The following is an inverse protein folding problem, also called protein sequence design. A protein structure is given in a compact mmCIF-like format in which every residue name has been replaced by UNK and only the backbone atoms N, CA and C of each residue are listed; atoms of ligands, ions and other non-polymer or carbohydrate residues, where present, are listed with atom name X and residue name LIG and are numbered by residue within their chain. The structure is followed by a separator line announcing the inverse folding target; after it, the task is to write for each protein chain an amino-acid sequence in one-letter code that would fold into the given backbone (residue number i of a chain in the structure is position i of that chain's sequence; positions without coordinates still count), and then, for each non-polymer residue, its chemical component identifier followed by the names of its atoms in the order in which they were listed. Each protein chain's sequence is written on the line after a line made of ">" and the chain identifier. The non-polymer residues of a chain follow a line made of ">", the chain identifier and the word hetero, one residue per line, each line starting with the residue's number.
data_IF_035164336844
#
_entry.id   IF_035164336844
#
_cell.length_a   1.000
_cell.length_b   1.000
_cell.length_c   1.000
_cell.angle_alpha   90.00
_cell.angle_beta   90.00
_cell.angle_gamma   90.00
#
_symmetry.space_group_name_H-M   'P 1'
#
loop_
_entity.id
_entity.type
_entity.pdbx_description
1 polymer ?
#
# COMPACT_ATOMS: atom_id res chain seq x y z
N UNK A 1 19.82 -5.98 -0.09
CA UNK A 1 18.37 -5.54 1.03
C UNK A 1 18.60 -5.90 2.45
N UNK A 2 19.04 -7.49 2.98
CA UNK A 2 18.75 -7.47 4.49
C UNK A 2 19.85 -6.67 4.90
N UNK A 3 21.00 -7.09 4.47
CA UNK A 3 22.57 -6.01 5.08
C UNK A 3 22.15 -4.70 5.20
N UNK A 4 21.07 -3.96 4.32
CA UNK A 4 21.09 -2.70 4.24
C UNK A 4 20.01 -2.18 5.49
N UNK A 5 19.14 -3.59 5.24
CA UNK A 5 18.25 -3.44 6.56
C UNK A 5 18.60 -3.47 8.03
N UNK A 6 19.81 -3.83 8.23
CA UNK A 6 20.75 -4.17 9.32
C UNK A 6 21.43 -2.62 9.69
N UNK A 7 21.87 -2.24 8.34
CA UNK A 7 22.74 -1.13 8.50
C UNK A 7 21.85 0.24 8.72
N UNK A 8 20.87 0.22 8.76
CA UNK A 8 19.51 1.19 8.61
C UNK A 8 18.63 1.08 9.54
N UNK A 9 18.52 0.11 9.94
CA UNK A 9 17.22 -0.56 10.93
C UNK A 9 17.88 -0.14 12.44
N UNK A 10 16.98 0.12 13.43
CA UNK A 10 17.20 0.17 14.94
C UNK A 10 16.65 -1.59 15.58
N UNK A 11 17.59 -1.66 16.57
CA UNK A 11 17.07 -3.39 17.06
C UNK A 11 17.23 -4.42 16.16
N UNK A 12 17.78 -4.96 15.39
CA UNK A 12 18.43 -5.64 13.96
C UNK A 12 17.55 -7.19 14.71
N UNK A 13 18.06 -7.71 15.87
CA UNK A 13 17.59 -8.86 16.73
C UNK A 13 15.54 -9.15 16.41
N UNK A 14 15.19 -7.83 16.83
CA UNK A 14 13.57 -8.03 16.59
C UNK A 14 13.08 -7.66 15.07
N UNK A 15 13.27 -7.89 14.01
CA UNK A 15 13.13 -7.54 12.74
C UNK A 15 12.25 -8.38 12.32
N UNK A 16 11.48 -8.07 11.68
CA UNK A 16 9.95 -8.82 11.24
C UNK A 16 9.90 -9.19 10.22
N UNK A 17 9.48 -10.61 9.95
CA UNK A 17 9.20 -10.29 8.02
C UNK A 17 7.65 -10.90 8.17
N UNK A 18 7.26 -10.16 7.12
CA UNK A 18 5.81 -10.36 6.74
C UNK A 18 5.42 -10.65 5.24
N UNK A 19 4.38 -11.82 5.20
CA UNK A 19 4.41 -12.53 4.11
C UNK A 19 2.58 -13.11 4.07
N UNK A 20 2.32 -13.10 2.70
CA UNK A 20 0.60 -13.51 2.37
C UNK A 20 0.30 -14.52 3.49
N UNK A 21 1.09 -15.95 2.95
CA UNK A 21 1.28 -17.37 3.69
C UNK A 21 2.69 -17.63 3.93
N UNK A 22 2.14 -18.18 5.41
CA UNK A 22 3.83 -19.39 5.73
C UNK A 22 4.23 -20.24 4.89
N UNK A 23 3.82 -20.58 3.75
CA UNK A 23 3.93 -21.45 2.89
C UNK A 23 4.91 -21.00 1.48
N UNK A 24 5.10 -19.70 1.63
CA UNK A 24 5.66 -18.57 0.62
C UNK A 24 7.39 -18.97 1.43
N UNK A 25 7.53 -18.96 2.44
CA UNK A 25 8.80 -19.53 3.20
C UNK A 25 9.73 -20.05 2.26
N UNK A 26 9.02 -20.76 1.71
CA UNK A 26 9.58 -22.50 1.32
C UNK A 26 9.99 -21.91 -0.77
N UNK A 27 8.96 -21.10 -1.17
CA UNK A 27 8.95 -20.28 -2.45
C UNK A 27 10.46 -19.43 -2.61
N UNK A 28 10.85 -18.33 -1.67
CA UNK A 28 11.43 -17.27 -2.00
C UNK A 28 13.39 -17.49 -2.12
N UNK A 29 13.75 -19.06 -1.82
CA UNK A 29 14.81 -19.29 -1.53
C UNK A 29 15.69 -19.21 -0.47
N UNK A 30 16.93 -19.01 -0.27
CA UNK A 30 17.44 -19.15 0.85
C UNK A 30 17.62 -17.82 1.63
N UNK A 31 17.29 -16.96 0.41
CA UNK A 31 17.33 -15.21 1.80
C UNK A 31 16.31 -14.52 2.25
N UNK A 32 14.88 -14.67 2.15
CA UNK A 32 14.26 -14.61 3.12
C UNK A 32 14.04 -15.37 4.51
N UNK A 33 14.80 -16.61 4.56
CA UNK A 33 14.98 -17.71 5.09
C UNK A 33 16.18 -17.42 6.34
N UNK A 34 16.98 -16.52 5.46
CA UNK A 34 18.39 -16.19 6.55
C UNK A 34 17.89 -14.29 6.91
N UNK A 35 17.15 -13.69 6.32
CA UNK A 35 16.39 -12.31 7.23
C UNK A 35 15.50 -13.19 7.99
N UNK A 36 14.93 -14.26 8.72
CA UNK A 36 14.02 -14.47 9.47
C UNK A 36 14.67 -15.64 10.78
N UNK A 37 15.68 -15.86 10.75
CA UNK A 37 16.18 -16.38 11.84
C UNK A 37 16.00 -16.32 13.23
N UNK A 38 15.34 -14.97 13.72
CA UNK A 38 15.09 -14.57 14.68
C UNK A 38 13.55 -15.14 15.15
N UNK A 39 13.26 -15.88 14.03
CA UNK A 39 11.62 -16.29 14.04
C UNK A 39 10.43 -15.22 14.15
N UNK A 40 10.80 -14.25 14.26
CA UNK A 40 9.90 -12.87 14.29
C UNK A 40 9.14 -13.01 12.75
N UNK A 41 7.92 -13.45 12.43
CA UNK A 41 6.97 -13.91 11.29
C UNK A 41 5.80 -13.27 11.25
N UNK A 42 4.88 -12.35 10.72
CA UNK A 42 3.77 -12.29 10.82
C UNK A 42 3.07 -12.47 9.32
N UNK A 43 1.93 -13.41 9.36
CA UNK A 43 1.07 -13.86 8.08
C UNK A 43 -0.30 -13.13 8.16
N UNK A 44 -1.22 -13.24 7.15
CA UNK A 44 -2.38 -13.08 7.49
C UNK A 44 -3.55 -14.19 7.83
N UNK A 45 -2.94 -14.96 7.63
CA UNK A 45 -3.70 -16.41 9.13
C UNK A 45 -2.16 -17.11 9.90
N UNK A 46 -2.22 -16.53 10.70
CA UNK A 46 -1.07 -16.69 11.72
C UNK A 46 -0.56 -15.35 12.65
N UNK A 47 0.42 -15.68 13.80
CA UNK A 47 1.25 -14.66 14.62
C UNK A 47 1.24 -13.43 13.84
N UNK A 48 1.19 -12.54 14.68
CA UNK A 48 1.31 -11.28 13.71
C UNK A 48 2.34 -10.23 13.78
N UNK A 49 3.19 -10.95 14.20
CA UNK A 49 4.90 -10.42 14.04
C UNK A 49 5.02 -9.73 15.43
N UNK A 50 6.09 -9.16 16.21
CA UNK A 50 6.64 -8.28 16.92
C UNK A 50 6.79 -6.94 16.10
N UNK A 51 6.66 -5.48 16.82
CA UNK A 51 7.35 -4.69 16.35
C UNK A 51 8.85 -4.70 17.39
N UNK A 52 9.11 -3.17 16.49
CA UNK A 52 10.43 -2.77 17.76
C UNK A 52 11.88 -2.87 16.58
N UNK A 53 11.74 -2.99 15.59
CA UNK A 53 13.08 -3.25 14.55
C UNK A 53 12.48 -3.72 12.84
N UNK A 54 13.71 -3.22 11.85
CA UNK A 54 13.33 -3.32 10.81
C UNK A 54 12.40 -4.63 10.15
N UNK A 55 11.40 -4.29 9.14
CA UNK A 55 10.43 -4.98 8.94
C UNK A 55 10.41 -5.22 7.24
N UNK A 56 10.36 -6.43 6.64
CA UNK A 56 10.70 -7.32 5.05
C UNK A 56 9.13 -7.83 4.97
N UNK A 57 8.85 -7.10 4.35
CA UNK A 57 7.55 -7.46 3.81
C UNK A 57 7.30 -8.13 1.96
N UNK A 58 7.44 -9.53 2.10
CA UNK A 58 7.90 -10.54 0.98
C UNK A 58 6.28 -10.58 0.01
N UNK A 59 6.45 -10.19 -1.12
CA UNK A 59 5.52 -10.50 -2.22
C UNK A 59 4.24 -9.88 -1.36
N UNK A 60 4.22 -8.27 -1.03
CA UNK A 60 3.07 -7.79 -0.16
C UNK A 60 1.64 -7.94 -1.24
N UNK A 61 0.43 -8.29 -0.49
CA UNK A 61 -0.33 -7.07 -1.33
C UNK A 61 -0.74 -6.07 -0.21
N UNK A 62 -2.11 -5.00 -0.75
CA UNK A 62 -1.93 -4.24 0.47
C UNK A 62 -2.18 -4.57 1.76
N UNK A 63 -2.83 -5.84 1.86
CA UNK A 63 -2.67 -5.88 3.54
C UNK A 63 -1.67 -6.15 4.56
N UNK A 64 -0.91 -6.90 3.55
CA UNK A 64 0.52 -7.62 4.16
C UNK A 64 1.25 -6.22 4.38
N UNK A 65 1.45 -5.46 2.65
CA UNK A 65 1.93 -4.05 2.84
C UNK A 65 0.84 -3.01 4.19
N UNK A 66 0.58 -3.04 4.42
CA UNK A 66 -0.30 -2.31 5.93
C UNK A 66 0.15 -2.69 6.85
N UNK A 67 0.12 -4.05 7.01
CA UNK A 67 0.63 -4.80 8.33
C UNK A 67 2.10 -4.37 8.40
N UNK A 68 3.20 -4.47 7.44
CA UNK A 68 4.29 -4.31 7.65
C UNK A 68 4.57 -2.71 7.61
N UNK A 69 3.76 -1.76 7.46
CA UNK A 69 3.93 -0.79 7.71
C UNK A 69 3.58 -0.07 9.42
N UNK A 70 2.61 -1.04 9.61
CA UNK A 70 2.11 -0.48 10.84
C UNK A 70 3.56 -1.57 12.19
N UNK A 71 3.21 -2.60 11.61
CA UNK A 71 4.88 -3.40 12.77
C UNK A 71 6.12 -2.25 12.27
N UNK A 72 6.72 -1.86 11.30
CA UNK A 72 7.51 -1.39 11.33
C UNK A 72 7.71 0.40 12.24
N UNK A 73 6.70 0.92 12.16
CA UNK A 73 6.70 1.98 13.63
C UNK A 73 7.60 2.55 13.51
N UNK A 74 7.67 3.68 12.51
CA UNK A 74 9.14 4.31 11.92
C UNK A 74 10.44 3.52 12.19
N UNK A 75 10.74 2.88 11.86
CA UNK A 75 11.93 1.80 11.42
C UNK A 75 11.67 1.37 9.76
N UNK A 76 12.67 1.20 9.29
CA UNK A 76 12.93 1.02 7.98
C UNK A 76 12.48 0.00 7.48
N UNK A 77 11.29 -0.05 6.03
CA UNK A 77 10.89 -1.05 5.47
C UNK A 77 11.30 -1.36 4.17
N UNK A 78 11.58 -2.75 3.76
CA UNK A 78 11.97 -3.43 2.67
C UNK A 78 10.86 -4.29 2.42
N UNK A 79 10.95 -3.75 0.89
CA UNK A 79 9.35 -4.30 0.10
C UNK A 79 10.63 -5.30 -1.03
N UNK A 80 9.65 -6.60 -0.88
CA UNK A 80 10.07 -7.42 -1.71
C UNK A 80 8.76 -7.75 -2.86
N UNK A 81 9.10 -7.60 -4.51
CA UNK A 81 7.77 -7.73 -5.24
C UNK A 81 8.15 -9.05 -5.84
N UNK A 82 6.81 -9.56 -6.80
CA UNK A 82 6.83 -10.98 -7.11
C UNK A 82 7.05 -10.66 -8.89
N UNK A 83 6.24 -9.57 -9.37
CA UNK A 83 5.96 -8.95 -10.36
C UNK A 83 6.06 -7.14 -10.17
N UNK A 84 6.86 -6.22 -10.72
CA UNK A 84 7.29 -4.96 -10.47
C UNK A 84 5.92 -4.33 -10.68
N UNK A 85 5.75 -3.40 -9.67
CA UNK A 85 4.79 -2.08 -10.05
C UNK A 85 3.63 -2.52 -9.17
N UNK A 86 3.77 -3.74 -8.27
CA UNK A 86 2.12 -3.88 -7.64
C UNK A 86 2.24 -3.10 -6.31
N UNK A 87 3.45 -2.29 -5.94
CA UNK A 87 3.54 -1.27 -4.90
C UNK A 87 4.01 -0.04 -5.21
N UNK A 88 3.96 0.38 -6.67
CA UNK A 88 4.87 1.53 -7.45
C UNK A 88 4.31 2.75 -6.54
N UNK A 89 3.13 2.75 -6.33
CA UNK A 89 2.35 4.05 -5.47
C UNK A 89 3.10 3.94 -4.27
N UNK A 90 3.38 3.05 -3.23
CA UNK A 90 4.06 3.12 -2.07
C UNK A 90 5.04 3.45 -2.24
N UNK A 91 6.02 3.37 -3.25
CA UNK A 91 7.02 3.47 -3.48
C UNK A 91 7.11 4.68 -4.18
N UNK A 92 6.36 5.02 -5.01
CA UNK A 92 6.74 6.78 -4.80
C UNK A 92 6.17 7.50 -3.69
N UNK A 93 5.14 7.17 -3.11
CA UNK A 93 5.09 8.03 -1.93
C UNK A 93 5.88 8.37 -0.92
N UNK A 94 6.72 7.01 -0.74
CA UNK A 94 8.06 7.17 0.07
C UNK A 94 9.44 7.40 -0.17
N UNK A 95 9.35 8.03 -1.63
CA UNK A 95 10.63 7.97 -2.04
C UNK A 95 11.54 6.67 -1.98
N UNK A 96 11.28 5.36 -2.18
CA UNK A 96 11.64 4.56 -1.64
C UNK A 96 12.90 4.24 -2.50
N UNK A 97 13.86 3.53 -1.73
CA UNK A 97 14.95 3.37 -2.64
C UNK A 97 15.43 1.69 -3.87
N UNK A 98 15.17 1.85 -4.90
CA UNK A 98 15.11 0.44 -5.66
C UNK A 98 16.78 -0.35 -5.08
N UNK A 99 16.81 -1.61 -4.74
CA UNK A 99 17.58 -2.06 -4.91
C UNK A 99 18.74 -2.58 -5.96
N UNK A 100 18.21 -2.69 -6.58
CA UNK A 100 18.32 -3.15 -8.23
C UNK A 100 19.25 -1.71 -8.77
N UNK A 101 18.58 -0.68 -9.26
CA UNK A 101 19.12 0.25 -9.95
C UNK A 101 19.53 1.47 -9.02
N UNK A 102 19.71 1.53 -7.36
CA UNK A 102 20.10 2.25 -6.35
C UNK A 102 19.92 3.74 -6.41
N UNK A 103 18.47 3.70 -7.08
CA UNK A 103 17.92 5.22 -7.48
C UNK A 103 16.63 5.36 -6.34
N UNK A 104 16.47 6.75 -6.05
CA UNK A 104 14.97 6.55 -4.91
C UNK A 104 14.13 6.71 -6.40
N UNK A 105 13.11 6.28 -6.32
CA UNK A 105 11.47 6.95 -6.84
C UNK A 105 11.41 8.21 -6.53
N UNK A 106 11.04 9.04 -8.19
CA UNK A 106 11.10 10.19 -7.82
C UNK A 106 10.12 10.93 -7.35
N UNK A 107 9.40 10.56 -7.13
CA UNK A 107 8.07 10.61 -6.36
C UNK A 107 6.70 10.72 -7.50
N UNK A 108 5.57 11.63 -7.40
CA UNK A 108 4.81 11.95 -8.48
C UNK A 108 4.98 13.46 -8.62
N UNK A 109 4.46 14.28 -9.54
CA UNK A 109 4.15 15.53 -9.66
C UNK A 109 3.42 16.06 -8.70
N UNK A 110 3.53 17.53 -8.00
CA UNK A 110 3.13 18.13 -7.27
C UNK A 110 1.68 17.57 -7.02
N UNK A 111 1.20 18.46 -8.43
CA UNK A 111 -0.58 18.18 -8.54
C UNK A 111 -0.59 16.98 -8.65
N UNK A 112 -0.72 15.52 -9.07
CA UNK A 112 -0.69 14.42 -8.71
C UNK A 112 -0.87 13.99 -7.31
N UNK A 113 0.12 14.35 -6.55
CA UNK A 113 -0.01 14.22 -4.76
C UNK A 113 -0.93 14.92 -3.97
N UNK A 114 -1.46 16.44 -4.61
CA UNK A 114 -2.36 16.96 -4.24
C UNK A 114 -3.35 16.32 -4.69
N UNK A 115 -4.07 15.80 -5.38
CA UNK A 115 -5.39 14.99 -6.01
C UNK A 115 -5.51 13.78 -5.29
N UNK A 116 -4.09 13.34 -5.09
CA UNK A 116 -4.27 11.61 -3.92
C UNK A 116 -4.14 12.09 -2.81
N UNK A 117 -4.14 13.42 -2.19
CA UNK A 117 -4.61 13.71 -0.55
C UNK A 117 -6.22 13.85 -0.72
N UNK A 118 -6.39 14.67 -1.81
CA UNK A 118 -7.94 14.80 -2.13
C UNK A 118 -8.61 13.59 -1.83
N UNK A 119 -8.05 12.90 -2.78
CA UNK A 119 -9.16 11.17 -3.14
C UNK A 119 -8.30 10.41 -1.77
N UNK A 120 -7.41 10.48 -0.74
CA UNK A 120 -7.35 9.85 0.51
C UNK A 120 -8.38 10.45 1.86
N UNK A 121 -8.61 12.45 1.74
CA UNK A 121 -9.59 12.48 2.46
C UNK A 121 -10.78 12.02 2.23
N UNK A 122 -11.28 12.36 1.15
CA UNK A 122 -12.50 11.83 0.96
C UNK A 122 -12.73 10.50 1.40
N UNK A 123 -12.05 9.86 1.07
CA UNK A 123 -12.26 8.47 1.08
C UNK A 123 -12.23 7.95 3.08
N UNK A 124 -12.22 8.81 3.69
CA UNK A 124 -11.99 9.34 5.18
C UNK A 124 -12.55 8.14 6.17
N UNK A 125 -14.53 7.67 5.54
CA UNK A 125 -15.50 7.41 5.77
C UNK A 125 -15.81 6.24 4.57
N UNK A 126 -14.69 6.09 4.14
CA UNK A 126 -14.79 4.84 3.20
C UNK A 126 -15.29 5.00 1.98
N UNK A 127 -15.29 4.44 0.63
CA UNK A 127 -15.52 4.51 -0.72
C UNK A 127 -17.12 3.97 -0.98
N UNK A 128 -17.39 3.48 -0.16
CA UNK A 128 -18.79 2.87 0.02
C UNK A 128 -20.05 3.81 -0.03
N UNK A 129 -19.70 4.93 -0.41
CA UNK A 129 -21.06 5.92 -0.15
C UNK A 129 -20.67 6.47 -1.89
N UNK A 130 -20.80 5.58 -2.71
CA UNK A 130 -20.22 6.15 -4.07
C UNK A 130 -21.71 6.62 -4.78
N UNK A 131 -22.89 6.25 -4.35
CA UNK A 131 -23.96 6.84 -4.88
C UNK A 131 -24.40 8.15 -4.36
N UNK A 132 -24.09 8.68 -3.25
CA UNK A 132 -24.94 9.95 -2.70
C UNK A 132 -24.09 10.90 -3.61
N UNK A 133 -24.67 12.27 -3.72
CA UNK A 133 -24.01 13.17 -4.44
C UNK A 133 -22.83 14.11 -3.59
N UNK A 134 -22.68 14.19 -2.66
CA UNK A 134 -21.85 14.75 -1.55
C UNK A 134 -20.62 14.45 -1.95
N UNK A 135 -20.72 12.62 -1.91
CA UNK A 135 -19.17 11.66 -1.61
C UNK A 135 -18.84 11.33 -3.23
N UNK A 136 -19.35 11.03 -4.25
CA UNK A 136 -19.55 11.10 -5.70
C UNK A 136 -19.11 12.48 -6.10
N UNK A 137 -19.36 14.11 -5.70
CA UNK A 137 -18.62 14.62 -6.10
C UNK A 137 -17.19 14.95 -5.49
N UNK A 138 -16.90 14.02 -4.36
CA UNK A 138 -15.10 14.22 -3.96
C UNK A 138 -14.89 13.29 -4.12
N UNK A 139 -15.22 12.01 -4.50
CA UNK A 139 -14.45 10.89 -5.21
C UNK A 139 -14.08 11.00 -7.13
N UNK A 140 -14.79 11.05 -7.93
CA UNK A 140 -14.67 11.33 -9.07
C UNK A 140 -14.02 12.51 -9.73
N UNK A 141 -14.09 13.47 -9.19
CA UNK A 141 -12.99 14.29 -9.90
C UNK A 141 -11.54 13.90 -9.52
N UNK A 142 -10.90 13.55 -8.60
CA UNK A 142 -9.79 13.08 -8.03
C UNK A 142 -9.53 11.63 -9.24
N UNK A 143 -10.26 10.70 -8.85
CA UNK A 143 -10.44 9.75 -9.57
C UNK A 143 -10.10 9.47 -11.25
N UNK A 144 -10.95 10.39 -11.97
CA UNK A 144 -10.94 10.83 -13.13
C UNK A 144 -9.51 11.44 -13.72
N UNK A 145 -8.93 12.35 -12.71
CA UNK A 145 -7.61 13.33 -12.85
C UNK A 145 -6.87 12.01 -13.15
N UNK A 146 -6.73 11.29 -11.91
CA UNK A 146 -5.25 10.06 -11.87
C UNK A 146 -5.78 9.03 -13.25
N UNK A 147 -7.13 8.80 -13.62
CA UNK A 147 -7.37 7.73 -14.66
C UNK A 147 -6.23 8.35 -16.21
N UNK A 148 -6.63 9.60 -16.03
CA UNK A 148 -5.93 10.66 -17.69
C UNK A 148 -4.82 10.83 -17.46
N UNK A 149 -4.19 10.82 -15.82
CA UNK A 149 -2.72 10.88 -16.08
C UNK A 149 -2.30 9.52 -15.73
N UNK A 150 -2.72 8.69 -16.22
CA UNK A 150 -2.46 7.17 -16.76
C UNK A 150 -1.86 5.91 -15.39
N UNK A 151 -3.01 6.86 -14.16
CA UNK A 151 -2.45 5.98 -13.35
C UNK A 151 -3.45 4.40 -12.71
N UNK A 152 -3.09 3.37 -12.61
CA UNK A 152 -3.49 2.43 -12.14
C UNK A 152 -4.58 2.36 -10.76
N UNK A 153 -5.70 1.50 -10.72
CA UNK A 153 -5.81 1.22 -9.15
C UNK A 153 -4.74 0.56 -8.57
N UNK A 154 -3.93 -0.07 -8.47
CA UNK A 154 -2.96 -0.39 -7.46
C UNK A 154 -1.82 0.49 -7.54
N UNK A 155 -1.51 1.05 -8.11
CA UNK A 155 -0.28 2.62 -7.85
C UNK A 155 -1.42 3.44 -6.95
N UNK A 156 -2.57 3.76 -7.23
CA UNK A 156 -3.26 5.08 -6.29
C UNK A 156 -3.50 3.98 -4.81
N UNK A 157 -4.13 3.03 -4.74
CA UNK A 157 -4.59 2.12 -3.78
C UNK A 157 -3.21 1.88 -2.84
N UNK A 158 -2.14 1.68 -3.08
CA UNK A 158 -0.83 1.24 -2.75
C UNK A 158 -0.20 2.86 -1.86
N UNK A 159 -0.43 3.78 -3.11
CA UNK A 159 -0.22 5.10 -2.60
C UNK A 159 -0.50 5.89 -1.05
N UNK A 160 -2.03 5.20 -1.52
CA UNK A 160 -3.19 6.09 0.01
C UNK A 160 -2.80 5.07 0.88
N UNK A 161 -2.27 3.88 0.82
CA UNK A 161 -1.97 3.26 2.12
C UNK A 161 -0.45 3.97 2.41
N UNK A 162 0.40 4.50 1.63
CA UNK A 162 1.60 4.92 2.52
C UNK A 162 0.97 6.62 2.88
N UNK A 163 0.03 7.18 2.73
CA UNK A 163 -0.19 8.19 3.32
C UNK A 163 -0.93 8.19 4.20
N UNK A 164 -1.28 6.79 5.15
CA UNK A 164 -2.11 6.18 5.99
C UNK A 164 -3.50 5.86 5.85
N UNK A 165 -3.96 5.92 4.73
CA UNK A 165 -5.33 5.07 4.52
C UNK A 165 -5.16 3.54 4.61
N UNK A 166 -6.17 2.86 4.77
CA UNK A 166 -6.09 1.29 5.42
C UNK A 166 -6.02 0.67 4.26
N UNK A 167 -6.08 -0.84 4.15
CA UNK A 167 -6.01 -1.50 2.83
C UNK A 167 -7.74 -2.25 2.90
N UNK A 168 -8.46 -2.17 3.70
CA UNK A 168 -9.67 -2.43 3.78
C UNK A 168 -10.98 -1.11 3.22
N UNK A 169 -10.27 -0.01 3.70
CA UNK A 169 -11.05 0.89 2.98
C UNK A 169 -10.70 1.39 1.30
N UNK A 170 -9.23 0.60 0.93
CA UNK A 170 -8.85 1.04 -0.58
C UNK A 170 -8.53 0.01 -1.54
N UNK A 171 -8.80 -1.09 -0.44
CA UNK A 171 -9.82 -2.66 -1.24
C UNK A 171 -10.66 -1.85 -2.11
N UNK A 172 -11.70 -3.21 -1.69
CA UNK A 172 -12.45 -3.55 -2.78
C UNK A 172 -13.87 -2.08 -3.34
N UNK A 173 -13.85 -1.26 -1.98
CA UNK A 173 -15.00 0.17 -2.15
C UNK A 173 -14.15 0.89 -3.53
N UNK A 174 -12.89 1.42 -2.90
CA UNK A 174 -11.94 2.12 -3.94
C UNK A 174 -11.73 1.30 -5.55
N UNK A 175 -11.90 0.02 -5.62
CA UNK A 175 -11.56 -0.73 -6.75
C UNK A 175 -12.69 -0.68 -7.11
N UNK A 176 -13.64 -1.32 -6.99
CA UNK A 176 -15.40 -0.45 -7.38
C UNK A 176 -15.69 0.84 -8.62
N UNK A 177 -14.75 1.84 -7.47
CA UNK A 177 -15.50 2.58 -8.00
C UNK A 177 -14.18 3.48 -8.99
N UNK A 178 -13.01 3.00 -9.06
CA UNK A 178 -12.07 3.24 -9.80
C UNK A 178 -12.13 2.53 -11.38
N UNK A 179 -12.95 3.36 -11.83
CA UNK A 179 -13.12 2.68 -13.28
C UNK A 179 -13.95 3.82 -13.85
N UNK A 180 -13.53 3.66 -15.44
CA UNK A 180 -13.96 4.78 -16.15
C UNK A 180 -15.59 5.83 -16.03
N UNK A 181 -15.85 6.73 -16.44
CA UNK A 181 -17.24 7.67 -15.89
C UNK A 181 -18.41 6.43 -16.42
N UNK A 182 -18.46 6.08 -17.35
CA UNK A 182 -19.63 4.80 -18.19
C UNK A 182 -20.10 3.91 -17.64
N UNK A 183 -18.65 3.12 -16.38
CA UNK A 183 -19.24 2.31 -16.03
C UNK A 183 -19.94 2.56 -14.07
N UNK A 184 -19.79 4.12 -13.89
CA UNK A 184 -20.05 4.11 -12.69
C UNK A 184 -21.28 3.82 -12.50
N UNK A 185 -21.45 3.77 -11.04
CA UNK A 185 -23.47 2.98 -10.51
C UNK A 185 -23.91 4.87 -10.51
N UNK A 186 -25.46 4.97 -10.95
CA UNK A 186 -26.20 6.02 -11.03
C UNK A 186 -25.87 6.83 -9.28
N UNK A 187 -26.15 7.93 -9.12
CA UNK A 187 -26.27 8.40 -8.16
C UNK A 187 -27.35 8.48 -7.64
N UNK A 188 -27.72 8.21 -6.56
CA UNK A 188 -29.07 8.33 -6.02
C UNK A 188 -29.93 9.86 -6.34
N UNK A 189 -30.87 10.09 -7.14
CA UNK A 189 -31.81 11.07 -6.96
C UNK A 189 -31.65 11.58 -5.49
N UNK A 190 -31.81 12.98 -5.03
CA UNK A 190 -32.07 12.91 -3.38
C UNK A 190 -33.44 12.38 -3.55
N UNK A 191 -33.51 11.76 -2.05
CA UNK A 191 -35.02 11.93 -1.72
C UNK A 191 -35.24 13.34 -1.27
N UNK A 192 -36.12 14.13 -2.32
CA UNK A 192 -36.49 15.36 -2.08
C UNK A 192 -37.60 15.13 -0.90
N UNK A 193 -37.58 16.49 0.08
CA UNK A 193 -38.47 16.43 1.10
C UNK A 193 -39.83 16.69 1.56
#
# INVERSE_FOLDING_TARGET
>A
MARWLHDNGKNYDRRALVLPYKGDLNWGGKHPQSYVANKNVGSRKGKHGESGGPVLAFVPDLEILERAIRLADRQVIGVVEHAPGHMEGWAAATKALNFVTRERHPGVPAEIHETLNDLERAGYNGYHRDREPFFAHGYFGPIDKLMEAGYTYEFVASYLLALGSFASRVGEHLKRIYVPREKRRKISKRYGG
#
